data_IF_552539304758
#
_entry.id   IF_552539304758
#
_cell.length_a   1.000
_cell.length_b   1.000
_cell.length_c   1.000
_cell.angle_alpha   90.00
_cell.angle_beta   90.00
_cell.angle_gamma   90.00
#
_symmetry.space_group_name_H-M   'P 1'
#
loop_
_entity.id
_entity.type
_entity.pdbx_description
1 polymer ?
#
# COMPACT_ATOMS: atom_id res chain seq x y z
N UNK A 1 3.02 -8.46 25.29
CA UNK A 1 2.93 -9.49 23.72
C UNK A 1 2.37 -8.20 23.12
N UNK A 2 2.72 -7.41 21.98
CA UNK A 2 2.21 -7.00 20.62
C UNK A 2 0.84 -7.85 20.32
N UNK A 3 -0.03 -6.53 19.91
CA UNK A 3 -1.62 -7.22 19.88
C UNK A 3 -1.50 -8.28 18.39
N UNK A 4 -2.57 -9.08 18.38
CA UNK A 4 -2.63 -10.11 17.05
C UNK A 4 -3.01 -9.38 16.10
N UNK A 5 -3.81 -8.49 15.89
CA UNK A 5 -4.44 -7.37 15.22
C UNK A 5 -3.49 -5.98 15.26
N UNK A 6 -3.67 -5.69 13.85
CA UNK A 6 -2.84 -3.92 13.94
C UNK A 6 -3.98 -3.71 12.83
N UNK A 7 -4.38 -1.96 12.88
CA UNK A 7 -4.96 -1.55 11.81
C UNK A 7 -4.32 -0.22 11.83
N UNK A 8 -3.84 0.50 10.70
CA UNK A 8 -3.11 1.39 10.13
C UNK A 8 -4.28 2.47 9.52
N UNK A 9 -4.19 3.24 9.61
CA UNK A 9 -5.13 4.14 8.19
C UNK A 9 -4.18 5.71 8.53
N UNK A 10 -4.10 5.89 7.03
CA UNK A 10 -3.27 6.98 6.72
C UNK A 10 -3.41 7.82 5.46
N UNK A 11 -3.76 9.11 5.34
CA UNK A 11 -4.10 10.10 4.21
C UNK A 11 -2.48 10.68 3.83
N UNK A 12 -2.02 10.68 2.35
CA UNK A 12 -1.52 11.53 1.59
C UNK A 12 -1.53 12.31 0.92
N UNK A 13 -1.00 13.56 0.59
CA UNK A 13 -1.00 14.35 -0.54
C UNK A 13 0.42 14.14 -0.97
N UNK A 14 0.55 14.21 -2.66
CA UNK A 14 1.66 14.29 -3.16
C UNK A 14 1.53 15.57 -4.42
N UNK A 15 2.11 16.29 -4.08
CA UNK A 15 1.87 17.79 -5.13
C UNK A 15 2.64 17.65 -6.56
N UNK A 16 3.28 16.30 -6.67
CA UNK A 16 3.70 15.94 -7.94
C UNK A 16 3.97 14.59 -7.83
N UNK A 17 2.45 13.65 -8.45
CA UNK A 17 2.42 12.40 -8.76
C UNK A 17 3.01 11.73 -9.40
N UNK A 18 4.38 11.00 -9.52
CA UNK A 18 4.68 10.13 -11.11
C UNK A 18 4.93 8.95 -10.67
N UNK A 19 3.58 8.58 -11.05
CA UNK A 19 3.43 6.78 -10.94
C UNK A 19 3.35 6.60 -12.66
N UNK A 20 3.98 5.28 -12.50
CA UNK A 20 4.51 4.44 -13.93
C UNK A 20 3.89 4.70 -14.74
N UNK A 21 2.29 5.10 -14.90
CA UNK A 21 1.57 5.55 -15.88
C UNK A 21 2.03 6.47 -16.55
N UNK A 22 2.72 7.33 -17.16
CA UNK A 22 3.31 8.06 -17.39
C UNK A 22 2.39 9.39 -18.55
N UNK A 23 1.37 9.79 -17.74
CA UNK A 23 0.74 11.01 -18.07
C UNK A 23 -0.92 11.37 -17.52
N UNK A 24 -1.17 10.60 -16.69
CA UNK A 24 -2.51 10.36 -16.83
C UNK A 24 -3.19 12.06 -15.63
N UNK A 25 -2.07 12.96 -14.61
CA UNK A 25 -2.01 13.37 -14.11
C UNK A 25 -1.44 14.59 -14.20
N UNK A 26 -0.65 14.97 -16.18
CA UNK A 26 -0.60 16.15 -16.23
C UNK A 26 0.93 17.05 -15.19
N UNK A 27 1.09 16.30 -14.52
CA UNK A 27 2.06 16.92 -12.68
C UNK A 27 0.74 17.43 -11.89
N UNK A 28 -0.14 17.25 -11.94
CA UNK A 28 -0.94 17.38 -10.71
C UNK A 28 -1.08 17.19 -9.47
N UNK A 29 -1.97 17.14 -8.34
CA UNK A 29 -1.70 16.60 -7.31
C UNK A 29 -2.48 15.59 -7.05
N UNK A 30 -2.30 14.59 -6.12
CA UNK A 30 -2.85 13.11 -6.14
C UNK A 30 -3.01 13.38 -4.29
N UNK A 31 -4.09 13.57 -3.52
CA UNK A 31 -5.20 12.96 -2.32
C UNK A 31 -4.99 11.64 -2.32
N UNK A 32 -4.74 11.05 -1.49
CA UNK A 32 -5.29 9.46 -1.31
C UNK A 32 -5.29 9.26 -0.08
N UNK A 33 -5.96 8.30 0.26
CA UNK A 33 -6.47 7.36 1.67
C UNK A 33 -6.05 6.13 1.71
N UNK A 34 -5.87 5.27 2.30
CA UNK A 34 -5.43 4.06 3.28
C UNK A 34 -6.06 3.12 4.18
N UNK A 35 -6.57 2.32 4.46
CA UNK A 35 -6.55 1.81 5.92
C UNK A 35 -6.24 0.18 5.16
N UNK A 36 -5.27 -0.34 6.11
CA UNK A 36 -5.08 -1.54 6.12
C UNK A 36 -4.97 -2.21 7.79
N UNK A 37 -5.16 -3.64 7.59
CA UNK A 37 -5.20 -4.82 8.19
C UNK A 37 -4.66 -5.48 8.17
N UNK A 38 -3.78 -6.22 9.85
CA UNK A 38 -3.18 -7.44 9.60
C UNK A 38 -3.49 -8.17 11.11
N UNK A 39 -3.60 -9.41 11.00
CA UNK A 39 -3.97 -10.81 11.67
C UNK A 39 -3.14 -12.16 11.46
N UNK A 40 -2.38 -12.10 12.68
CA UNK A 40 -1.65 -13.37 12.46
C UNK A 40 -1.36 -13.81 10.78
N UNK A 41 -0.35 -13.13 10.61
CA UNK A 41 0.77 -13.08 9.18
C UNK A 41 -0.16 -12.62 7.97
N UNK A 42 -1.92 -13.19 8.32
CA UNK A 42 -2.38 -12.48 6.94
C UNK A 42 -2.44 -10.34 7.28
N UNK A 43 -2.10 -9.88 6.10
CA UNK A 43 -2.43 -8.54 6.34
C UNK A 43 -3.30 -8.19 4.43
N UNK A 44 -3.73 -6.88 4.85
CA UNK A 44 -5.13 -6.49 3.44
C UNK A 44 -5.29 -5.20 3.56
N UNK A 45 -5.60 -4.30 2.35
CA UNK A 45 -5.90 -3.32 3.34
C UNK A 45 -6.73 -2.84 1.57
N UNK A 46 -7.24 -1.38 1.77
CA UNK A 46 -7.81 -0.23 0.67
C UNK A 46 -6.75 0.59 0.50
N UNK A 47 -6.54 1.12 -1.05
CA UNK A 47 -5.75 2.51 -1.11
C UNK A 47 -6.61 3.29 -2.14
N UNK A 48 -7.80 4.42 -2.04
CA UNK A 48 -8.09 4.90 -2.66
C UNK A 48 -7.21 6.66 -2.60
N UNK A 49 -7.39 7.18 -4.14
CA UNK A 49 -6.61 8.24 -4.51
C UNK A 49 -7.47 9.18 -5.59
N UNK A 50 -7.48 10.22 -5.35
CA UNK A 50 -8.36 11.25 -6.46
C UNK A 50 -7.20 12.44 -6.79
N UNK A 51 -7.10 13.10 -8.04
CA UNK A 51 -6.95 14.11 -8.43
C UNK A 51 -7.87 14.97 -7.81
N UNK A 52 -7.54 16.27 -6.84
CA UNK A 52 -8.63 17.43 -6.64
C UNK A 52 -8.76 18.18 -7.59
N UNK A 53 -7.88 18.25 -8.67
CA UNK A 53 -8.15 19.22 -9.79
C UNK A 53 -8.20 18.35 -11.51
N UNK A 54 -8.43 17.40 -11.33
CA UNK A 54 -8.79 16.51 -13.07
C UNK A 54 -9.84 15.42 -12.02
N UNK A 55 -9.74 14.61 -13.64
CA UNK A 55 -10.78 13.18 -13.32
C UNK A 55 -10.41 12.51 -13.19
N UNK A 56 -9.43 12.23 -12.31
CA UNK A 56 -8.90 10.71 -11.84
C UNK A 56 -8.95 10.38 -10.44
N UNK A 57 -9.34 8.97 -10.75
CA UNK A 57 -9.88 8.47 -9.29
C UNK A 57 -9.38 6.79 -9.82
N UNK A 58 -8.68 6.80 -8.65
CA UNK A 58 -8.34 5.32 -8.43
C UNK A 58 -8.73 4.32 -6.97
N UNK A 59 -8.62 3.09 -7.27
CA UNK A 59 -8.97 2.73 -5.96
C UNK A 59 -8.48 1.07 -6.12
N UNK A 60 -7.31 1.20 -5.03
CA UNK A 60 -6.15 -0.31 -5.08
C UNK A 60 -6.68 -1.33 -4.09
N UNK A 61 -7.21 -2.83 -4.14
CA UNK A 61 -7.20 -3.31 -3.07
C UNK A 61 -5.81 -4.23 -3.20
N UNK A 62 -5.55 -4.86 -2.02
CA UNK A 62 -4.22 -5.89 -1.88
C UNK A 62 -4.78 -6.32 -0.74
N UNK A 63 -4.54 -7.73 -1.12
CA UNK A 63 -4.23 -8.85 0.25
C UNK A 63 -2.85 -9.92 0.08
N UNK A 64 -2.13 -10.12 1.32
CA UNK A 64 -0.98 -10.82 1.25
C UNK A 64 -0.75 -11.49 2.71
N UNK A 65 0.02 -12.44 2.29
CA UNK A 65 0.46 -13.67 3.65
C UNK A 65 1.85 -13.23 4.07
N UNK A 66 2.50 -12.85 5.37
CA UNK A 66 3.69 -12.55 5.32
C UNK A 66 3.88 -14.12 6.43
N UNK A 67 5.61 -14.98 5.70
CA UNK A 67 6.16 -15.92 6.44
C UNK A 67 7.54 -15.65 6.16
N UNK A 68 7.98 -16.54 7.27
CA UNK A 68 9.64 -16.28 7.32
C UNK A 68 9.82 -17.94 7.83
N UNK A 69 10.71 -18.26 6.49
CA UNK A 69 11.34 -19.54 6.66
C UNK A 69 12.58 -19.90 7.31
N UNK A 70 13.14 -18.96 8.37
CA UNK A 70 14.16 -18.83 9.03
C UNK A 70 15.77 -18.59 8.21
N UNK A 71 16.85 -18.76 9.31
CA UNK A 71 17.85 -19.26 8.63
C UNK A 71 18.22 -20.11 7.46
N UNK A 72 18.41 -20.26 6.29
CA UNK A 72 18.94 -21.31 5.57
C UNK A 72 20.14 -21.70 5.64
N UNK A 73 20.18 -22.44 6.29
CA UNK A 73 22.03 -22.65 6.00
C UNK A 73 21.96 -24.26 5.18
N UNK A 74 22.54 -24.23 3.96
CA UNK A 74 23.02 -25.22 3.16
C UNK A 74 24.26 -25.30 3.07
N UNK A 75 24.74 -26.81 3.25
CA UNK A 75 25.98 -27.39 3.62
C UNK A 75 25.90 -28.51 2.12
N UNK A 76 27.22 -28.18 1.04
CA UNK A 76 27.04 -29.36 0.17
C UNK A 76 28.73 -29.21 0.28
N UNK A 77 28.73 -30.91 0.20
CA UNK A 77 29.99 -31.77 0.20
C UNK A 77 30.65 -31.63 -1.12
#
# INVERSE_FOLDING_TARGET
MPSPIHVSAGVAWDSHYVSEGRDNLSGDSLASAQVEASLLGFFGGLWYARNPAGNYDELNAFLGYDFSLGPLELYAA
#
